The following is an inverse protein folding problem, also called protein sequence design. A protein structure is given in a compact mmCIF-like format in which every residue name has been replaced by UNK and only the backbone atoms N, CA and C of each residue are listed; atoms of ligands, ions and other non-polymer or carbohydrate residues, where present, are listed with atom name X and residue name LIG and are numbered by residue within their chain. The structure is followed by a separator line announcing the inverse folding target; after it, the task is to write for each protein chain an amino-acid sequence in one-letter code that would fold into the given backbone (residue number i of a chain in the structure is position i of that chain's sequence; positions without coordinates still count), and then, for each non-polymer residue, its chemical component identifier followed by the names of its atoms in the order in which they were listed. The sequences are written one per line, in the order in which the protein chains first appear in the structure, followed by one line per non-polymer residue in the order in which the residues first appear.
data_IF_485824214448
#
_entry.id   IF_485824214448
#
_cell.length_a   1.000
_cell.length_b   1.000
_cell.length_c   1.000
_cell.angle_alpha   90.00
_cell.angle_beta   90.00
_cell.angle_gamma   90.00
#
_symmetry.space_group_name_H-M   'P 1'
#
loop_
_entity.id
_entity.type
_entity.pdbx_description
1 polymer ?
#
# COMPACT_ATOMS: atom_id res chain seq x y z
N UNK A 1 7.93 -6.74 -28.49
CA UNK A 1 6.02 -5.76 -28.08
C UNK A 1 6.27 -5.13 -26.47
N UNK A 2 5.79 -3.98 -26.48
CA UNK A 2 5.48 -3.18 -25.18
C UNK A 2 4.89 -4.01 -24.02
N UNK A 3 4.83 -4.65 -22.94
CA UNK A 3 4.46 -5.16 -22.25
C UNK A 3 2.82 -5.00 -22.11
N UNK A 4 2.49 -4.50 -22.71
CA UNK A 4 0.71 -4.22 -22.19
C UNK A 4 0.65 -4.42 -23.40
N UNK A 5 0.92 -4.61 -24.84
CA UNK A 5 0.54 -5.19 -25.83
C UNK A 5 0.18 -6.51 -26.56
N UNK A 6 1.69 -7.49 -25.02
CA UNK A 6 1.64 -8.37 -25.08
C UNK A 6 0.53 -8.93 -24.27
N UNK A 7 0.15 -8.61 -22.89
CA UNK A 7 -0.64 -8.92 -22.11
C UNK A 7 -2.13 -8.84 -22.74
N UNK A 8 -2.85 -7.47 -23.47
CA UNK A 8 -3.78 -7.67 -24.50
C UNK A 8 -4.06 -8.48 -24.84
N UNK A 9 -3.00 -9.18 -25.99
CA UNK A 9 -3.16 -10.16 -27.30
C UNK A 9 -3.47 -11.62 -26.53
N UNK A 10 -2.43 -11.92 -24.96
CA UNK A 10 -2.39 -13.03 -24.52
C UNK A 10 -3.79 -13.15 -23.80
N UNK A 11 -4.59 -11.98 -22.70
CA UNK A 11 -5.81 -11.68 -22.45
C UNK A 11 -6.75 -12.44 -23.68
N UNK A 12 -6.68 -11.06 -24.25
CA UNK A 12 -7.48 -11.13 -26.06
C UNK A 12 -7.64 -12.56 -26.64
N UNK A 13 -6.89 -13.56 -26.92
CA UNK A 13 -6.77 -14.95 -27.55
C UNK A 13 -7.27 -15.90 -26.29
N UNK A 14 -7.55 -15.17 -25.37
CA UNK A 14 -8.93 -16.17 -24.44
C UNK A 14 -9.84 -15.64 -23.96
N UNK A 15 -9.94 -14.41 -24.67
CA UNK A 15 -11.57 -14.09 -24.80
C UNK A 15 -12.04 -14.20 -26.51
N UNK A 16 -12.99 -15.14 -26.29
CA UNK A 16 -13.73 -15.06 -27.63
C UNK A 16 -15.27 -14.65 -27.70
N UNK A 17 -15.28 -13.68 -29.06
CA UNK A 17 -16.70 -12.76 -29.13
C UNK A 17 -17.05 -12.00 -28.01
N UNK A 18 -15.93 -11.31 -27.47
CA UNK A 18 -16.17 -10.36 -26.30
C UNK A 18 -16.65 -10.70 -25.10
N UNK A 19 -17.04 -12.08 -24.73
CA UNK A 19 -16.97 -13.38 -23.62
C UNK A 19 -15.35 -13.63 -23.44
N UNK A 20 -15.35 -13.44 -22.14
CA UNK A 20 -14.32 -14.27 -21.94
C UNK A 20 -14.95 -15.60 -21.77
N UNK A 21 -13.73 -16.93 -22.79
CA UNK A 21 -13.93 -18.01 -22.67
C UNK A 21 -14.05 -18.38 -21.39
N UNK A 22 -14.89 -18.72 -20.98
CA UNK A 22 -15.64 -18.40 -19.67
C UNK A 22 -14.50 -19.47 -18.78
N UNK A 23 -13.65 -18.47 -18.05
CA UNK A 23 -12.40 -19.08 -17.19
C UNK A 23 -13.22 -20.07 -16.08
N UNK A 24 -14.92 -20.20 -15.89
CA UNK A 24 -15.47 -21.00 -14.98
C UNK A 24 -15.81 -22.56 -16.16
N UNK A 25 -15.57 -22.83 -17.66
CA UNK A 25 -15.56 -23.79 -18.35
C UNK A 25 -14.50 -24.46 -18.81
N UNK A 26 -13.46 -23.78 -18.79
CA UNK A 26 -12.25 -24.09 -18.97
C UNK A 26 -11.40 -25.08 -18.48
N UNK A 27 -10.83 -26.49 -18.82
CA UNK A 27 -9.63 -27.78 -17.98
C UNK A 27 -8.96 -27.08 -16.80
N UNK A 28 -8.55 -27.73 -16.16
CA UNK A 28 -7.15 -27.20 -15.53
C UNK A 28 -6.23 -27.11 -16.35
N UNK A 29 -6.04 -28.12 -17.35
CA UNK A 29 -4.44 -28.03 -17.60
C UNK A 29 -4.64 -26.32 -18.85
N UNK A 30 -5.32 -26.40 -19.37
CA UNK A 30 -5.42 -24.94 -20.13
C UNK A 30 -5.36 -23.85 -19.48
N UNK A 31 -6.05 -23.94 -18.35
CA UNK A 31 -6.44 -23.22 -17.25
C UNK A 31 -4.96 -22.36 -16.85
N UNK A 32 -3.82 -23.39 -16.40
CA UNK A 32 -2.77 -23.46 -15.89
C UNK A 32 -1.76 -23.11 -16.82
N UNK A 33 -1.68 -23.16 -18.45
CA UNK A 33 -0.92 -22.81 -19.52
C UNK A 33 -1.56 -21.19 -19.26
N UNK A 34 -2.98 -20.86 -19.61
CA UNK A 34 -3.06 -19.53 -19.42
C UNK A 34 -2.20 -18.59 -18.26
N UNK A 35 -2.37 -19.49 -17.27
CA UNK A 35 -1.56 -18.57 -15.72
C UNK A 35 0.00 -18.49 -15.89
N UNK A 36 0.45 -19.46 -16.55
CA UNK A 36 1.98 -19.83 -16.42
C UNK A 36 2.39 -18.28 -17.52
N UNK A 37 1.49 -18.46 -18.47
CA UNK A 37 1.47 -17.65 -19.73
C UNK A 37 2.02 -16.05 -19.09
N UNK A 38 0.75 -15.26 -18.71
CA UNK A 38 0.84 -14.03 -17.92
C UNK A 38 1.56 -14.14 -16.74
N UNK A 39 2.34 -15.17 -16.14
CA UNK A 39 3.10 -15.39 -15.43
C UNK A 39 4.68 -15.14 -15.65
N UNK A 40 4.92 -15.74 -16.75
CA UNK A 40 6.27 -15.57 -17.37
C UNK A 40 5.95 -14.04 -18.10
N UNK A 41 5.14 -13.65 -18.86
CA UNK A 41 5.19 -12.16 -19.37
C UNK A 41 5.41 -11.10 -18.28
N UNK A 42 5.07 -11.54 -17.30
CA UNK A 42 5.01 -10.70 -16.28
C UNK A 42 6.72 -10.62 -15.85
N UNK A 43 7.09 -11.51 -15.72
CA UNK A 43 8.09 -11.74 -15.34
C UNK A 43 9.64 -10.95 -16.21
N UNK A 44 9.47 -11.74 -17.52
CA UNK A 44 9.66 -10.81 -18.50
C UNK A 44 10.04 -9.74 -18.87
N UNK A 45 8.75 -8.47 -18.30
CA UNK A 45 8.70 -7.34 -18.55
C UNK A 45 9.49 -6.74 -16.97
N UNK A 46 9.61 -7.33 -16.45
CA UNK A 46 10.14 -6.44 -14.93
C UNK A 46 11.63 -6.79 -14.76
N UNK A 47 12.43 -6.06 -15.38
CA UNK A 47 13.96 -5.91 -15.40
C UNK A 47 14.49 -6.10 -13.76
N UNK A 48 15.33 -6.11 -13.65
CA UNK A 48 15.47 -5.58 -12.49
C UNK A 48 16.48 -4.19 -11.71
N UNK A 49 16.01 -3.85 -10.58
CA UNK A 49 15.64 -2.15 -10.68
C UNK A 49 16.85 -1.93 -10.80
N UNK A 50 17.04 -0.69 -12.13
CA UNK A 50 17.87 0.22 -11.91
C UNK A 50 17.96 1.65 -12.30
N UNK A 51 17.38 1.70 -10.66
CA UNK A 51 16.69 2.88 -10.38
C UNK A 51 17.64 4.02 -9.65
N UNK A 52 18.33 4.86 -9.70
CA UNK A 52 19.05 5.74 -9.46
C UNK A 52 18.52 6.96 -8.31
N UNK A 53 17.44 6.69 -7.72
CA UNK A 53 16.57 7.58 -7.19
C UNK A 53 15.85 6.62 -6.09
N UNK A 54 16.69 5.80 -5.01
CA UNK A 54 15.89 4.94 -3.87
C UNK A 54 14.63 6.05 -3.31
N UNK A 55 14.79 7.24 -3.09
CA UNK A 55 13.90 8.32 -2.08
C UNK A 55 12.52 8.07 -2.61
N UNK A 56 11.89 7.51 -4.16
CA UNK A 56 10.76 7.84 -4.63
C UNK A 56 10.47 6.56 -5.51
N UNK A 57 10.83 5.76 -5.02
CA UNK A 57 10.98 3.98 -5.25
C UNK A 57 10.50 3.29 -4.29
N UNK A 58 8.96 2.89 -4.76
CA UNK A 58 8.46 1.86 -3.75
C UNK A 58 7.94 0.95 -3.99
N UNK A 59 7.88 -0.30 -2.36
CA UNK A 59 6.79 -1.27 -2.98
C UNK A 59 5.61 -1.41 -2.31
N UNK A 60 4.62 -1.59 -2.79
CA UNK A 60 3.40 -2.31 -1.93
C UNK A 60 2.99 -3.08 -1.46
N UNK A 61 2.48 -2.91 -0.23
CA UNK A 61 2.08 -4.25 0.23
C UNK A 61 0.58 -4.52 -0.58
N UNK A 62 0.85 -6.43 -0.23
CA UNK A 62 -0.29 -7.37 -0.75
C UNK A 62 -1.48 -6.42 -0.72
N UNK A 63 -2.26 -5.83 0.10
CA UNK A 63 -3.60 -4.97 -0.03
C UNK A 63 -3.49 -3.73 -0.89
N UNK A 64 -2.58 -3.28 -0.88
CA UNK A 64 -2.02 -2.22 -1.93
C UNK A 64 -1.76 -2.52 -3.34
N UNK A 65 -1.59 -3.50 -3.30
CA UNK A 65 -1.04 -4.44 -4.77
C UNK A 65 -2.75 -4.87 -5.44
N UNK A 66 -3.70 -4.38 -4.45
CA UNK A 66 -4.96 -5.44 -4.76
C UNK A 66 -5.26 -6.66 -4.06
N UNK A 67 -4.08 -7.18 -3.50
CA UNK A 67 -4.63 -8.68 -2.74
C UNK A 67 -5.51 -8.69 -2.09
N UNK A 68 -5.74 -10.31 -1.82
CA UNK A 68 -6.51 -10.44 -0.45
C UNK A 68 -6.44 -10.29 0.64
N UNK A 69 -5.36 -9.70 1.22
CA UNK A 69 -4.95 -9.94 2.36
C UNK A 69 -6.03 -8.65 2.87
N UNK A 70 -6.35 -9.02 4.77
CA UNK A 70 -7.94 -8.47 5.51
C UNK A 70 -8.87 -8.46 4.76
N UNK A 71 -9.15 -7.92 2.98
CA UNK A 71 -10.60 -7.79 2.55
C UNK A 71 -10.44 -8.21 1.14
N UNK A 72 -10.75 -9.42 0.97
CA UNK A 72 -10.65 -10.03 -0.67
C UNK A 72 -12.34 -9.08 -1.46
N UNK A 73 -12.95 -8.66 -0.77
CA UNK A 73 -14.01 -8.19 -1.31
C UNK A 73 -13.81 -7.39 -2.82
N UNK A 74 -14.44 -6.86 -3.95
CA UNK A 74 -13.73 -6.76 -5.33
C UNK A 74 -13.76 -5.02 -5.07
N UNK A 75 -14.75 -4.47 -4.08
CA UNK A 75 -14.95 -2.92 -3.62
C UNK A 75 -13.74 -2.61 -2.61
N UNK A 76 -13.45 -3.32 -1.96
CA UNK A 76 -12.27 -2.99 -1.19
C UNK A 76 -10.91 -3.04 -2.12
N UNK A 77 -10.74 -4.43 -2.52
CA UNK A 77 -9.58 -4.27 -3.19
C UNK A 77 -9.44 -3.00 -4.21
N UNK A 78 -9.93 -2.70 -5.18
CA UNK A 78 -10.66 -1.62 -6.06
C UNK A 78 -10.25 -0.24 -5.36
N UNK A 79 -10.53 0.21 -4.31
CA UNK A 79 -10.51 1.16 -3.08
C UNK A 79 -8.65 1.53 -2.56
N UNK A 80 -8.11 0.14 -2.12
CA UNK A 80 -6.92 0.12 -2.28
C UNK A 80 -6.02 0.26 -3.32
N UNK A 81 -6.31 -0.38 -4.56
CA UNK A 81 -5.74 0.64 -5.88
C UNK A 81 -6.04 1.97 -6.17
N UNK A 82 -6.92 2.75 -5.63
CA UNK A 82 -7.39 3.77 -5.78
C UNK A 82 -6.60 4.82 -4.90
N UNK A 83 -6.02 3.76 -3.66
CA UNK A 83 -4.82 4.98 -2.81
C UNK A 83 -3.92 4.70 -3.74
N UNK A 84 -3.83 3.83 -3.93
CA UNK A 84 -2.12 3.12 -4.46
C UNK A 84 -1.77 4.40 -5.80
N UNK A 85 -2.67 4.68 -6.58
CA UNK A 85 -2.34 5.43 -8.17
C UNK A 85 -2.49 6.87 -7.71
N UNK A 86 -3.34 7.38 -6.88
CA UNK A 86 -3.68 8.25 -6.09
C UNK A 86 -1.82 8.80 -5.57
N UNK A 87 -1.64 8.01 -4.48
CA UNK A 87 0.00 8.21 -4.20
C UNK A 87 1.25 8.02 -5.31
N UNK A 88 1.02 6.70 -5.78
CA UNK A 88 1.68 7.07 -7.36
C UNK A 88 1.87 8.45 -8.16
N UNK A 89 0.72 9.15 -8.59
CA UNK A 89 0.78 9.82 -9.29
C UNK A 89 1.30 11.13 -8.75
N UNK A 90 1.07 11.45 -7.44
CA UNK A 90 1.98 12.54 -6.64
C UNK A 90 3.31 12.55 -6.59
N UNK A 91 3.30 11.51 -5.55
CA UNK A 91 4.92 11.01 -4.95
C UNK A 91 6.03 10.25 -5.32
N UNK A 92 5.46 9.10 -6.26
CA UNK A 92 6.09 8.29 -6.86
C UNK A 92 6.84 8.47 -8.03
N UNK A 93 8.24 8.02 -8.23
CA UNK A 93 8.91 7.96 -9.64
C UNK A 93 8.39 6.23 -10.42
N UNK A 94 8.62 5.21 -9.39
CA UNK A 94 7.81 3.77 -9.50
C UNK A 94 7.10 2.95 -8.17
N UNK A 95 6.47 2.80 -8.85
CA UNK A 95 5.46 1.65 -7.61
C UNK A 95 5.29 0.40 -7.94
N UNK A 96 6.52 -0.81 -7.25
CA UNK A 96 6.21 -2.14 -7.66
C UNK A 96 5.27 -2.69 -6.76
N UNK A 97 4.24 -3.39 -7.56
CA UNK A 97 2.91 -4.04 -6.57
C UNK A 97 3.06 -5.70 -7.19
N UNK A 98 2.65 -6.59 -6.13
CA UNK A 98 2.92 -7.98 -6.30
C UNK A 98 2.41 -8.29 -8.09
N UNK A 99 3.22 -8.84 -8.33
CA UNK A 99 2.80 -9.84 -9.45
C UNK A 99 1.40 -10.71 -9.31
N UNK A 100 0.08 -9.99 -9.66
CA UNK A 100 -1.03 -11.14 -9.50
C UNK A 100 -1.18 -12.83 -10.19
N UNK A 101 -0.36 -12.63 -10.44
CA UNK A 101 -0.42 -14.20 -11.47
C UNK A 101 0.42 -14.86 -10.67
N UNK A 102 1.60 -14.93 -10.04
CA UNK A 102 2.52 -15.03 -8.92
C UNK A 102 1.95 -16.37 -8.22
N UNK A 103 1.25 -15.99 -7.67
CA UNK A 103 0.86 -16.97 -6.04
C UNK A 103 0.25 -18.19 -6.32
N UNK A 104 -0.80 -17.88 -7.91
CA UNK A 104 -1.64 -18.60 -8.49
C UNK A 104 -0.97 -19.71 -9.22
N UNK A 105 0.53 -19.44 -9.94
CA UNK A 105 1.32 -20.01 -10.59
C UNK A 105 2.01 -21.06 -9.47
N UNK A 106 2.34 -20.58 -8.83
CA UNK A 106 3.76 -21.04 -7.47
C UNK A 106 2.75 -22.63 -6.96
N UNK A 107 1.44 -21.80 -6.21
CA UNK A 107 0.90 -22.48 -5.59
C UNK A 107 -0.84 -23.46 -5.95
N UNK A 108 -0.22 -23.51 -7.17
CA UNK A 108 -1.29 -24.18 -8.26
C UNK A 108 -2.09 -25.71 -7.54
N UNK A 109 -1.12 -26.32 -7.15
CA UNK A 109 -1.72 -27.63 -6.92
C UNK A 109 -1.78 -27.80 -5.31
N UNK A 110 -2.00 -26.77 -4.76
CA UNK A 110 -2.55 -26.31 -2.96
C UNK A 110 -3.92 -25.52 -3.06
N UNK A 111 -4.04 -24.76 -4.06
CA UNK A 111 -5.30 -24.23 -4.44
C UNK A 111 -6.73 -24.97 -4.90
N UNK A 112 -7.88 -24.23 -4.52
CA UNK A 112 -8.80 -24.61 -4.86
C UNK A 112 -9.42 -24.19 -6.02
N UNK A 113 -9.98 -24.72 -7.09
CA UNK A 113 -10.32 -24.64 -8.45
C UNK A 113 -10.88 -22.96 -8.86
N UNK A 114 -11.92 -23.21 -7.89
CA UNK A 114 -13.01 -21.64 -7.65
C UNK A 114 -12.04 -20.84 -6.76
N UNK A 115 -11.37 -21.02 -6.09
CA UNK A 115 -10.45 -19.82 -5.61
C UNK A 115 -9.46 -19.27 -7.15
N UNK A 116 -8.52 -20.41 -7.64
CA UNK A 116 -7.79 -19.85 -9.00
C UNK A 116 -8.82 -18.82 -9.73
N UNK A 117 -9.48 -19.30 -10.30
CA UNK A 117 -10.80 -19.09 -11.37
C UNK A 117 -11.10 -17.33 -10.64
N UNK A 118 -11.28 -17.32 -9.66
CA UNK A 118 -12.09 -15.82 -9.31
C UNK A 118 -10.75 -15.19 -8.88
N UNK A 119 -9.34 -15.39 -8.51
CA UNK A 119 -8.26 -14.51 -8.32
C UNK A 119 -7.88 -14.19 -9.61
N UNK A 120 -7.97 -15.16 -10.84
CA UNK A 120 -7.60 -15.16 -12.27
C UNK A 120 -8.46 -13.80 -12.68
N UNK A 121 -9.37 -13.94 -12.50
CA UNK A 121 -10.34 -13.10 -12.77
C UNK A 121 -10.17 -11.42 -12.28
N UNK A 122 -9.88 -11.34 -10.98
CA UNK A 122 -9.60 -10.51 -10.27
C UNK A 122 -8.59 -10.02 -10.88
N UNK A 123 -7.37 -10.83 -11.01
CA UNK A 123 -5.99 -10.14 -11.38
C UNK A 123 -6.27 -9.39 -13.18
N UNK A 124 -6.96 -9.96 -13.61
CA UNK A 124 -7.18 -9.81 -15.02
C UNK A 124 -7.91 -8.09 -14.78
N UNK A 125 -9.20 -7.89 -14.35
CA UNK A 125 -9.38 -6.61 -13.93
C UNK A 125 -8.65 -5.33 -13.53
N UNK A 126 -7.87 -6.00 -12.42
CA UNK A 126 -6.64 -5.44 -11.77
C UNK A 126 -5.96 -4.68 -12.91
N UNK A 127 -5.28 -6.05 -13.76
CA UNK A 127 -4.41 -5.21 -14.74
C UNK A 127 -4.76 -4.48 -15.94
N UNK A 128 -6.39 -4.42 -16.31
CA UNK A 128 -6.63 -3.26 -17.41
C UNK A 128 -7.12 -2.11 -16.46
N UNK A 129 -7.42 -2.02 -15.15
CA UNK A 129 -7.34 -1.08 -14.38
C UNK A 129 -6.12 -0.42 -14.15
N UNK A 130 -4.99 -0.64 -14.15
CA UNK A 130 -3.51 -0.34 -13.72
C UNK A 130 -2.90 -0.36 -15.20
N UNK A 131 -3.66 -0.35 -16.63
CA UNK A 131 -2.76 -0.96 -17.24
C UNK A 131 -2.09 0.61 -18.14
N UNK A 132 -3.04 1.71 -17.92
CA UNK A 132 -2.35 3.21 -18.25
C UNK A 132 -1.03 3.77 -17.19
N UNK A 133 -1.31 3.18 -16.43
CA UNK A 133 -0.17 3.47 -15.32
C UNK A 133 1.20 2.93 -15.06
N UNK A 134 0.36 1.07 -15.56
CA UNK A 134 2.06 0.62 -16.24
C UNK A 134 2.80 0.94 -17.28
N UNK A 135 1.93 1.14 -18.51
CA UNK A 135 2.18 1.74 -19.77
C UNK A 135 3.14 2.86 -19.19
N UNK A 136 2.96 4.12 -18.20
CA UNK A 136 3.72 4.86 -18.08
C UNK A 136 4.95 4.60 -17.47
N UNK A 137 4.97 3.68 -17.31
CA UNK A 137 6.49 3.18 -16.11
C UNK A 137 5.90 3.23 -14.80
N UNK A 138 4.77 4.18 -14.45
CA UNK A 138 4.41 4.72 -12.64
C UNK A 138 4.61 2.98 -12.14
N UNK A 139 3.85 2.07 -12.32
CA UNK A 139 3.82 1.12 -11.66
C UNK A 139 4.05 0.48 -12.43
N UNK A 140 4.68 -0.85 -11.86
CA UNK A 140 5.12 -1.85 -12.02
C UNK A 140 4.97 -3.49 -11.48
N UNK A 141 5.21 -4.15 -12.01
CA UNK A 141 5.08 -5.24 -10.98
C UNK A 141 6.34 -5.46 -10.65
N UNK A 142 6.27 -6.51 -9.53
CA UNK A 142 7.63 -7.05 -8.84
C UNK A 142 7.30 -8.54 -8.51
N UNK A 143 8.35 -9.11 -8.61
CA UNK A 143 8.77 -10.86 -8.23
C UNK A 143 9.25 -10.85 -6.86
N UNK A 144 8.42 -11.70 -6.41
CA UNK A 144 9.26 -12.25 -4.82
C UNK A 144 10.29 -13.51 -4.89
N UNK A 145 10.33 -13.93 -6.13
CA UNK A 145 11.29 -15.19 -6.29
C UNK A 145 12.45 -14.44 -7.41
N UNK A 146 13.47 -14.15 -6.55
CA UNK A 146 14.49 -13.90 -7.64
C UNK A 146 15.61 -14.88 -7.77
N UNK A 147 15.88 -14.87 -9.08
CA UNK A 147 17.00 -16.35 -9.77
C UNK A 147 18.40 -15.83 -9.16
N UNK A 148 19.12 -16.71 -8.27
CA UNK A 148 20.24 -15.75 -8.29
C UNK A 148 21.48 -17.01 -8.43
N UNK A 149 22.69 -16.75 -8.77
CA UNK A 149 24.09 -17.85 -9.25
C UNK A 149 24.07 -18.35 -7.70
N UNK A 150 24.16 -19.40 -7.97
CA UNK A 150 25.08 -20.28 -6.46
C UNK A 150 25.70 -19.42 -5.82
N UNK A 151 26.77 -18.48 -6.19
CA UNK A 151 28.07 -17.33 -5.25
C UNK A 151 26.80 -16.50 -4.85
N UNK A 152 25.64 -15.52 -5.56
CA UNK A 152 25.31 -14.98 -4.55
C UNK A 152 23.94 -15.56 -4.15
N UNK A 153 23.38 -16.82 -3.82
CA UNK A 153 23.15 -17.54 -3.16
C UNK A 153 23.25 -17.49 -2.30
N UNK A 154 25.19 -18.06 -2.08
CA UNK A 154 25.42 -18.15 -0.90
C UNK A 154 25.91 -16.86 -0.08
N UNK A 155 26.52 -15.73 -0.76
CA UNK A 155 26.76 -14.23 -0.46
C UNK A 155 25.66 -13.28 0.08
N UNK A 156 24.81 -13.15 -0.89
CA UNK A 156 23.81 -12.63 -0.28
C UNK A 156 22.33 -13.02 -0.31
N UNK A 157 21.80 -14.17 -0.30
CA UNK A 157 20.45 -14.67 0.17
C UNK A 157 20.33 -15.24 1.29
N UNK A 158 21.34 -16.25 1.43
CA UNK A 158 21.42 -16.51 2.80
C UNK A 158 21.52 -16.20 3.87
N UNK A 159 22.37 -14.73 4.28
CA UNK A 159 22.26 -13.83 4.98
C UNK A 159 21.51 -12.87 5.26
N UNK A 160 20.96 -12.55 4.21
CA UNK A 160 19.69 -12.23 4.15
C UNK A 160 18.38 -12.34 4.72
N UNK A 161 17.96 -13.80 4.13
CA UNK A 161 17.01 -14.34 4.84
C UNK A 161 17.46 -14.83 6.28
N UNK A 162 18.41 -15.23 7.04
CA UNK A 162 18.74 -15.53 8.11
C UNK A 162 18.27 -14.16 9.17
N UNK A 163 18.52 -13.26 8.80
CA UNK A 163 18.19 -11.93 9.17
C UNK A 163 16.89 -11.60 9.29
N UNK A 164 16.35 -11.97 8.21
CA UNK A 164 14.97 -12.07 8.37
C UNK A 164 14.04 -12.72 8.88
N UNK A 165 14.22 -14.25 9.02
CA UNK A 165 14.09 -14.71 10.01
C UNK A 165 13.69 -14.58 11.12
N UNK A 166 15.02 -13.61 11.63
CA UNK A 166 15.29 -13.18 13.21
C UNK A 166 13.91 -12.16 13.46
N UNK A 167 13.90 -11.23 12.30
CA UNK A 167 12.60 -10.00 12.74
C UNK A 167 11.40 -10.81 12.80
N UNK A 168 10.99 -11.90 12.05
CA UNK A 168 9.55 -12.51 11.47
C UNK A 168 9.30 -12.84 12.59
N UNK A 169 10.27 -13.70 13.79
CA UNK A 169 10.12 -14.28 15.09
C UNK A 169 9.70 -12.86 16.21
N UNK A 170 10.59 -11.64 16.37
CA UNK A 170 10.02 -10.75 16.76
C UNK A 170 8.95 -10.15 16.31
N UNK A 171 8.18 -9.85 15.38
CA UNK A 171 7.28 -9.29 14.70
C UNK A 171 6.23 -9.96 14.62
N UNK A 172 6.38 -11.46 15.13
CA UNK A 172 4.98 -12.77 14.96
C UNK A 172 4.69 -12.47 16.59
N UNK A 173 5.87 -12.34 17.64
CA UNK A 173 5.80 -11.56 19.12
C UNK A 173 5.34 -10.66 19.54
N UNK A 174 5.29 -9.44 18.54
CA UNK A 174 4.26 -8.34 18.98
C UNK A 174 3.16 -8.08 18.34
N UNK A 175 2.95 -8.73 17.09
CA UNK A 175 2.01 -9.22 16.71
C UNK A 175 0.98 -9.79 17.42
N UNK A 176 1.21 -10.68 17.99
CA UNK A 176 0.63 -11.48 19.02
C UNK A 176 0.55 -10.90 20.13
N UNK A 177 1.23 -10.59 20.88
CA UNK A 177 1.18 -9.68 22.01
C UNK A 177 -0.13 -8.40 21.35
N UNK A 178 -0.16 -7.83 20.54
CA UNK A 178 -1.07 -7.05 19.57
C UNK A 178 -2.44 -7.36 20.07
N UNK A 179 -2.39 -8.42 19.32
CA UNK A 179 -3.78 -8.99 19.33
C UNK A 179 -4.39 -9.24 20.31
N UNK A 180 -3.36 -9.92 21.67
CA UNK A 180 -4.21 -10.60 22.85
C UNK A 180 -4.76 -9.74 23.47
N UNK A 181 -4.19 -8.54 23.79
CA UNK A 181 -4.20 -7.18 24.32
C UNK A 181 -5.16 -6.16 23.99
N UNK A 182 -5.71 -6.24 22.43
CA UNK A 182 -6.01 -5.08 21.55
C UNK A 182 -7.64 -5.82 20.98
N UNK A 183 -7.70 -7.04 20.79
CA UNK A 183 -8.65 -7.65 20.27
C UNK A 183 -9.56 -8.48 21.40
N UNK A 184 -10.89 -8.53 21.27
CA UNK A 184 -12.14 -9.65 21.30
C UNK A 184 -12.07 -11.33 20.59
N UNK A 185 -11.45 -11.92 21.58
CA UNK A 185 -12.10 -13.49 20.45
C UNK A 185 -13.13 -13.94 20.92
N UNK A 186 -13.93 -14.64 19.92
CA UNK A 186 -15.44 -15.33 20.18
C UNK A 186 -16.03 -16.16 19.35
N UNK A 187 -16.02 -17.65 20.04
CA UNK A 187 -16.69 -18.39 19.34
C UNK A 187 -17.95 -18.50 18.84
N UNK A 188 -19.00 -18.38 18.08
CA UNK A 188 -20.28 -18.08 17.79
C UNK A 188 -20.69 -19.03 16.36
N UNK A 189 -22.10 -18.79 15.96
CA UNK A 189 -22.74 -19.33 15.24
C UNK A 189 -23.64 -18.75 14.12
N UNK A 190 -23.52 -18.81 12.56
CA UNK A 190 -24.15 -18.27 11.84
C UNK A 190 -25.78 -19.14 12.35
N UNK A 191 -26.55 -18.63 11.51
CA UNK A 191 -28.32 -18.61 11.24
C UNK A 191 -28.47 -20.35 11.41
N UNK A 192 -27.47 -20.87 9.58
CA UNK A 192 -27.81 -22.38 9.10
C UNK A 192 -26.96 -23.24 10.21
N UNK A 193 -26.09 -22.35 11.45
CA UNK A 193 -25.61 -23.59 12.42
C UNK A 193 -24.04 -23.82 12.64
N UNK A 194 -23.85 -23.37 11.40
CA UNK A 194 -22.29 -23.11 11.51
C UNK A 194 -21.23 -22.33 12.06
N UNK A 195 -20.13 -23.00 12.82
CA UNK A 195 -19.32 -22.33 13.69
C UNK A 195 -18.53 -21.19 13.07
N UNK A 196 -18.20 -20.08 14.11
CA UNK A 196 -17.15 -19.73 13.36
C UNK A 196 -16.43 -18.89 14.15
N UNK A 197 -14.96 -17.88 14.20
CA UNK A 197 -14.83 -17.29 15.14
C UNK A 197 -14.62 -16.12 14.68
N UNK A 198 -15.61 -14.83 15.76
CA UNK A 198 -15.16 -13.61 15.46
C UNK A 198 -14.33 -12.98 16.03
N UNK A 199 -13.55 -12.00 16.08
CA UNK A 199 -12.14 -11.22 16.11
C UNK A 199 -12.83 -10.00 15.67
N UNK A 200 -12.77 -9.08 16.77
CA UNK A 200 -13.25 -7.75 17.46
C UNK A 200 -11.90 -6.84 17.04
N UNK A 201 -11.35 -6.33 16.72
CA UNK A 201 -10.25 -4.99 16.86
C UNK A 201 -10.53 -3.85 16.83
N UNK A 202 -10.23 -3.44 18.13
CA UNK A 202 -10.52 -1.51 18.30
C UNK A 202 -9.84 -0.88 18.20
N UNK A 203 -8.46 -1.59 17.38
CA UNK A 203 -7.54 -0.54 17.03
C UNK A 203 -6.94 -0.11 15.59
N UNK A 204 -7.55 -0.57 14.88
CA UNK A 204 -8.00 -0.66 13.31
C UNK A 204 -6.60 -0.89 12.71
N UNK A 205 -6.19 -2.20 13.47
CA UNK A 205 -4.97 -3.24 12.67
C UNK A 205 -5.94 -4.21 11.77
N UNK A 206 -6.94 -4.37 12.02
CA UNK A 206 -8.13 -5.02 10.81
C UNK A 206 -8.48 -4.32 10.40
N UNK A 207 -8.95 -4.58 8.70
CA UNK A 207 -9.71 -3.37 7.84
C UNK A 207 -11.18 -4.00 8.67
N UNK A 208 -12.04 -2.94 8.42
CA UNK A 208 -13.34 -3.14 9.10
C UNK A 208 -13.07 -3.38 10.50
N UNK A 209 -12.64 -3.34 11.43
CA UNK A 209 -12.91 -3.40 12.93
C UNK A 209 -12.98 -5.10 13.21
N UNK A 210 -13.33 -6.00 12.62
CA UNK A 210 -14.04 -7.48 12.51
C UNK A 210 -13.34 -8.61 11.51
N UNK A 211 -13.06 -9.64 11.90
CA UNK A 211 -13.26 -10.58 11.13
C UNK A 211 -13.23 -11.93 11.61
N UNK A 212 -13.68 -12.64 10.55
CA UNK A 212 -14.26 -13.63 10.95
C UNK A 212 -13.35 -15.15 10.44
N UNK A 213 -13.32 -16.33 11.28
CA UNK A 213 -12.34 -17.51 10.97
C UNK A 213 -13.58 -18.34 10.70
N UNK A 214 -13.61 -18.73 9.43
CA UNK A 214 -14.52 -19.88 8.87
C UNK A 214 -14.03 -21.31 9.50
N UNK A 215 -14.76 -22.20 9.80
CA UNK A 215 -14.25 -23.62 9.87
C UNK A 215 -14.51 -24.40 8.44
N UNK A 216 -13.56 -25.24 8.05
CA UNK A 216 -13.65 -26.24 6.59
C UNK A 216 -14.70 -27.15 7.34
N UNK A 217 -15.71 -26.56 7.58
CA UNK A 217 -16.62 -27.76 8.31
C UNK A 217 -16.60 -27.62 9.86
N UNK A 218 -16.60 -29.03 10.66
CA UNK A 218 -16.60 -28.79 11.89
C UNK A 218 -15.19 -28.06 12.60
N UNK A 219 -14.78 -27.87 13.52
CA UNK A 219 -14.19 -27.09 14.15
C UNK A 219 -12.77 -28.21 14.61
N UNK A 220 -11.41 -28.11 14.04
CA UNK A 220 -10.32 -29.50 14.66
C UNK A 220 -10.48 -30.04 15.60
N UNK A 221 -10.63 -28.60 16.80
CA UNK A 221 -10.30 -29.12 17.93
C UNK A 221 -11.73 -30.09 18.94
N UNK A 222 -11.64 -30.69 19.69
CA UNK A 222 -12.42 -31.44 20.61
C UNK A 222 -13.33 -30.19 21.19
N UNK A 223 -12.29 -29.56 22.16
CA UNK A 223 -12.50 -28.08 23.30
C UNK A 223 -13.64 -27.30 22.07
N UNK A 224 -13.09 -27.00 20.68
CA UNK A 224 -13.85 -26.15 20.16
C UNK A 224 -14.86 -26.76 19.40
N UNK A 225 -15.09 -27.55 19.10
CA UNK A 225 -16.60 -29.26 19.08
C UNK A 225 -17.32 -28.87 19.96
N UNK A 226 -16.99 -29.39 21.86
CA UNK A 226 -18.13 -28.77 22.48
C UNK A 226 -18.26 -27.68 23.01
N UNK A 227 -17.85 -26.14 23.02
CA UNK A 227 -18.02 -25.10 22.54
C UNK A 227 -19.33 -25.11 22.18
N UNK A 228 -18.90 -25.07 20.86
CA UNK A 228 -19.95 -24.82 19.84
C UNK A 228 -21.59 -25.74 19.98
N UNK A 229 -21.32 -26.75 20.17
CA UNK A 229 -22.69 -27.56 20.48
C UNK A 229 -23.50 -26.59 22.22
N UNK A 230 -22.70 -25.89 22.92
CA UNK A 230 -23.82 -25.10 23.76
C UNK A 230 -24.50 -24.47 23.54
N UNK A 231 -24.37 -23.80 22.12
CA UNK A 231 -25.24 -22.94 21.29
C UNK A 231 -25.48 -21.04 21.54
N UNK A 232 -24.54 -20.95 22.72
CA UNK A 232 -24.06 -19.46 23.04
C UNK A 232 -22.63 -19.01 22.87
N UNK A 233 -22.89 -17.82 22.64
CA UNK A 233 -21.64 -17.23 22.12
C UNK A 233 -20.47 -17.24 23.43
N UNK A 234 -19.16 -17.65 23.17
CA UNK A 234 -18.36 -18.07 23.86
C UNK A 234 -17.06 -17.03 23.94
N UNK A 235 -16.59 -15.98 24.66
CA UNK A 235 -15.65 -15.58 24.56
C UNK A 235 -14.09 -16.45 25.38
N UNK A 236 -13.13 -16.18 24.21
CA UNK A 236 -12.08 -16.84 24.72
C UNK A 236 -11.17 -15.78 25.68
N UNK A 237 -10.67 -16.77 26.86
CA UNK A 237 -9.26 -16.49 27.00
C UNK A 237 -8.05 -16.09 26.92
N UNK A 238 -7.69 -15.80 27.49
CA UNK A 238 -5.96 -15.49 26.63
C UNK A 238 -5.03 -17.24 26.43
N UNK A 239 -5.19 -17.62 27.31
CA UNK A 239 -4.82 -19.22 27.53
C UNK A 239 -5.47 -19.54 26.56
N UNK A 240 -6.84 -20.13 26.69
CA UNK A 240 -7.65 -20.65 24.78
C UNK A 240 -7.22 -20.00 24.18
N UNK A 241 -6.85 -18.67 23.44
CA UNK A 241 -6.52 -18.24 22.44
C UNK A 241 -5.15 -19.00 22.01
N UNK A 242 -4.08 -18.87 23.15
CA UNK A 242 -2.85 -19.65 23.00
C UNK A 242 -2.81 -21.15 22.62
N UNK A 243 -3.85 -21.92 23.79
CA UNK A 243 -3.91 -23.10 23.70
C UNK A 243 -4.72 -24.16 22.11
N UNK A 244 -5.60 -22.92 21.43
CA UNK A 244 -6.13 -23.27 20.22
C UNK A 244 -5.40 -22.72 19.32
N UNK A 245 -4.35 -22.12 19.39
CA UNK A 245 -3.52 -21.95 18.46
C UNK A 245 -4.13 -21.04 17.00
N UNK A 246 -5.06 -20.30 17.75
CA UNK A 246 -5.83 -19.22 16.88
C UNK A 246 -5.08 -18.20 16.15
N UNK A 247 -4.27 -17.44 16.93
CA UNK A 247 -3.61 -16.49 16.51
C UNK A 247 -2.68 -16.71 15.20
N UNK A 248 -1.94 -17.21 14.74
CA UNK A 248 -1.60 -17.88 13.52
C UNK A 248 -2.12 -17.52 11.87
N UNK A 249 -3.28 -17.87 12.56
CA UNK A 249 -4.23 -17.86 11.10
C UNK A 249 -4.17 -16.29 10.97
N UNK A 250 -4.13 -15.24 11.65
CA UNK A 250 -4.67 -13.94 11.45
C UNK A 250 -2.78 -13.19 11.24
N UNK A 251 -1.81 -13.61 12.28
CA UNK A 251 -0.82 -12.89 12.67
C UNK A 251 0.61 -13.22 11.30
N UNK A 252 -0.12 -14.28 11.21
CA UNK A 252 1.38 -14.76 9.69
C UNK A 252 1.20 -14.39 8.53
N UNK A 253 -0.11 -14.19 8.03
CA UNK A 253 0.06 -13.51 6.56
C UNK A 253 0.07 -12.06 7.01
N UNK A 254 0.03 -11.54 8.34
CA UNK A 254 0.39 -9.82 7.71
C UNK A 254 1.77 -9.85 8.49
N UNK A 255 2.46 -10.76 8.98
CA UNK A 255 3.57 -10.92 9.61
C UNK A 255 4.71 -11.35 7.97
N UNK A 256 3.74 -12.10 7.56
CA UNK A 256 4.50 -12.57 5.89
C UNK A 256 4.31 -11.59 5.33
N UNK A 257 3.34 -10.45 4.81
CA UNK A 257 3.30 -9.55 4.17
C UNK A 257 4.09 -8.52 4.39
N UNK A 258 5.06 -8.28 5.69
CA UNK A 258 5.74 -7.42 5.82
C UNK A 258 7.31 -7.96 5.42
N UNK A 259 7.75 -9.27 5.61
CA UNK A 259 8.48 -10.00 5.61
C UNK A 259 9.24 -10.43 3.60
N UNK A 260 8.33 -10.56 2.92
CA UNK A 260 8.25 -10.64 2.10
C UNK A 260 8.55 -9.36 1.23
N UNK A 261 8.09 -8.13 1.74
CA UNK A 261 8.15 -6.83 1.06
C UNK A 261 9.82 -6.63 1.19
N UNK A 262 9.84 -6.73 2.52
CA UNK A 262 11.29 -6.29 3.14
C UNK A 262 12.54 -7.09 2.14
N UNK A 263 12.25 -8.52 1.75
CA UNK A 263 12.99 -9.36 1.00
C UNK A 263 13.14 -8.74 -0.79
N UNK A 264 11.84 -8.12 -1.11
CA UNK A 264 11.47 -7.47 -2.23
C UNK A 264 12.20 -5.93 -2.56
N UNK A 265 12.25 -5.35 -1.42
CA UNK A 265 12.66 -4.03 -1.05
C UNK A 265 13.94 -4.30 -1.18
N UNK A 266 14.89 -5.04 -0.83
CA UNK A 266 15.83 -4.99 -1.13
C UNK A 266 16.92 -5.45 -2.49
N UNK A 267 15.84 -6.10 -3.51
CA UNK A 267 16.34 -6.23 -4.75
C UNK A 267 16.05 -5.18 -5.58
N UNK A 268 14.98 -4.45 -5.15
CA UNK A 268 14.23 -3.58 -6.14
C UNK A 268 14.42 -2.08 -5.91
N UNK A 269 15.51 -2.11 -4.40
CA UNK A 269 16.18 -1.11 -4.19
C UNK A 269 15.40 0.19 -3.53
N UNK A 270 13.97 0.00 -3.03
CA UNK A 270 12.74 0.23 -2.48
C UNK A 270 12.25 0.74 -1.03
N UNK A 271 11.39 1.86 -0.94
CA UNK A 271 10.56 1.64 0.36
C UNK A 271 9.12 1.09 0.54
N UNK A 272 9.03 0.22 1.65
CA UNK A 272 7.58 -0.21 1.59
C UNK A 272 6.57 0.84 1.65
N UNK A 273 5.35 0.94 0.94
CA UNK A 273 4.36 1.46 1.27
C UNK A 273 2.88 0.24 1.55
N UNK A 274 2.23 0.86 2.85
CA UNK A 274 1.27 0.57 3.33
C UNK A 274 -0.04 0.74 3.72
N UNK A 275 -0.98 0.27 3.63
CA UNK A 275 -2.23 0.61 4.45
C UNK A 275 -2.49 1.29 5.60
N UNK A 276 -1.47 0.47 6.47
CA UNK A 276 -2.53 0.32 8.00
C UNK A 276 -1.16 1.40 9.09
N UNK A 277 -1.61 2.34 9.36
CA UNK A 277 -0.75 3.30 10.41
C UNK A 277 -0.41 2.12 11.45
N UNK A 278 -1.41 1.47 11.56
CA UNK A 278 -1.13 0.73 12.84
C UNK A 278 0.37 -0.98 13.03
N UNK A 279 -0.71 -1.16 11.68
CA UNK A 279 0.84 -2.33 11.23
C UNK A 279 2.14 -1.60 11.17
N UNK A 280 2.26 -0.53 10.69
CA UNK A 280 3.78 0.49 11.06
C UNK A 280 3.91 0.66 12.56
N UNK A 281 3.36 1.21 13.48
CA UNK A 281 3.39 1.20 14.55
C UNK A 281 4.39 0.08 15.11
N UNK A 282 3.22 -1.25 15.11
CA UNK A 282 3.94 -2.40 15.51
C UNK A 282 5.24 -2.78 14.70
N UNK A 283 5.41 -2.88 13.80
CA UNK A 283 6.47 -2.97 12.91
C UNK A 283 8.10 -2.18 13.88
N UNK A 284 7.82 -0.93 13.68
CA UNK A 284 8.33 -0.01 14.68
C UNK A 284 9.21 -0.54 15.98
N UNK A 285 8.41 -1.39 16.51
CA UNK A 285 8.57 -1.97 17.98
C UNK A 285 9.74 -2.66 17.61
N UNK A 286 10.33 -3.38 16.36
CA UNK A 286 11.94 -3.82 16.28
C UNK A 286 12.75 -2.86 16.33
N UNK A 287 12.71 -1.57 16.40
CA UNK A 287 13.66 -0.65 16.05
C UNK A 287 13.75 0.56 17.58
N UNK A 288 12.91 -0.22 18.73
CA UNK A 288 12.74 0.65 19.38
C UNK A 288 14.49 1.52 20.15
N UNK A 289 14.66 1.04 20.01
CA UNK A 289 16.74 1.69 20.14
C UNK A 289 16.82 2.98 19.36
N UNK A 290 16.66 2.90 18.15
CA UNK A 290 16.80 4.02 16.86
C UNK A 290 16.01 5.02 16.46
N UNK A 291 14.33 4.08 16.89
CA UNK A 291 13.19 5.21 15.92
C UNK A 291 12.13 5.73 17.22
N UNK A 292 11.97 5.88 18.26
CA UNK A 292 11.19 5.72 19.29
C UNK A 292 10.87 7.37 18.94
N UNK A 293 11.40 8.07 18.51
CA UNK A 293 10.81 9.22 18.01
C UNK A 293 10.31 10.28 16.90
N UNK A 294 10.22 9.55 15.51
CA UNK A 294 10.31 9.61 14.55
C UNK A 294 9.24 9.51 13.37
N UNK A 295 8.65 8.66 13.58
CA UNK A 295 7.40 8.41 12.33
C UNK A 295 6.17 8.81 13.17
N UNK A 296 5.66 8.78 14.94
CA UNK A 296 4.18 8.95 15.07
C UNK A 296 4.20 10.59 15.61
N UNK A 297 5.53 10.51 16.31
CA UNK A 297 5.38 12.51 16.95
C UNK A 297 5.14 13.26 15.53
N UNK A 298 5.93 13.05 14.03
CA UNK A 298 5.64 13.65 12.97
C UNK A 298 4.42 13.66 12.55
N UNK A 299 3.74 12.26 12.07
CA UNK A 299 2.45 12.04 11.68
C UNK A 299 1.15 13.01 12.41
N UNK A 300 1.50 13.11 13.50
CA UNK A 300 0.69 13.93 14.21
C UNK A 300 1.12 15.55 14.25
N UNK A 301 1.98 15.61 14.16
CA UNK A 301 2.32 16.89 13.52
C UNK A 301 2.19 17.61 12.32
N UNK A 302 2.09 16.72 10.85
CA UNK A 302 1.93 17.40 9.80
C UNK A 302 0.68 17.01 9.88
N UNK A 303 -0.49 15.92 10.21
CA UNK A 303 -1.31 15.73 9.72
C UNK A 303 -2.64 17.06 9.96
N UNK A 304 -2.35 18.18 10.83
CA UNK A 304 -2.69 18.89 10.65
C UNK A 304 -2.52 19.91 9.25
N UNK A 305 -1.79 19.67 8.60
CA UNK A 305 -1.21 21.02 7.57
C UNK A 305 -1.00 20.29 6.05
N UNK A 306 -1.16 19.10 5.82
CA UNK A 306 -0.93 18.44 4.66
C UNK A 306 -1.95 18.12 4.53
N UNK A 307 -3.18 18.66 3.46
CA UNK A 307 -4.27 18.13 2.65
C UNK A 307 -3.93 16.07 1.96
N UNK A 308 -4.24 15.57 2.26
CA UNK A 308 -4.27 13.80 1.51
C UNK A 308 -5.15 14.36 0.69
N UNK A 309 -4.13 14.36 -0.75
CA UNK A 309 -4.96 14.80 -2.03
C UNK A 309 -5.41 13.13 -2.56
N UNK A 310 -6.63 12.79 -2.52
CA UNK A 310 -7.33 11.45 -3.28
C UNK A 310 -7.29 12.34 -4.49
N UNK A 311 -6.82 12.43 -5.54
CA UNK A 311 -7.65 12.53 -7.14
C UNK A 311 -8.38 12.07 -7.79
N UNK A 312 -9.60 12.27 -7.82
CA UNK A 312 -10.73 11.33 -8.78
C UNK A 312 -10.16 11.15 -10.52
N UNK A 313 -8.97 11.83 -10.37
CA UNK A 313 -8.24 11.22 -11.86
C UNK A 313 -6.66 11.31 -11.77
N UNK A 314 -6.23 10.28 -11.12
CA UNK A 314 -4.64 10.04 -10.81
C UNK A 314 -4.08 10.22 -12.52
N UNK A 315 -4.50 10.12 -13.85
CA UNK A 315 -3.96 9.95 -14.85
C UNK A 315 -3.16 11.88 -15.17
N UNK A 316 -4.35 12.42 -14.89
CA UNK A 316 -4.21 13.86 -15.67
C UNK A 316 -3.41 14.31 -14.46
N UNK A 317 -3.05 13.89 -12.89
CA UNK A 317 -2.21 14.60 -12.48
C UNK A 317 -0.85 13.95 -12.99
N UNK A 318 -0.50 12.76 -13.55
CA UNK A 318 0.73 11.92 -14.02
C UNK A 318 0.66 13.11 -15.61
N UNK A 319 -0.18 13.28 -16.09
CA UNK A 319 0.04 13.99 -17.68
C UNK A 319 0.66 15.85 -16.96
N UNK A 320 0.12 16.17 -16.33
CA UNK A 320 0.16 17.35 -15.50
C UNK A 320 1.96 17.01 -15.41
N UNK A 321 2.36 15.85 -14.51
CA UNK A 321 3.66 16.09 -14.01
C UNK A 321 4.63 16.10 -15.54
N UNK A 322 4.35 15.74 -16.35
CA UNK A 322 4.82 15.47 -17.61
C UNK A 322 5.01 16.92 -18.75
N UNK A 323 4.14 17.66 -18.61
CA UNK A 323 3.53 18.70 -18.80
C UNK A 323 4.19 20.15 -17.79
N UNK A 324 4.55 19.82 -17.14
CA UNK A 324 5.22 21.08 -16.18
C UNK A 324 6.67 20.54 -15.14
N UNK A 325 7.18 19.63 -16.24
CA UNK A 325 8.39 18.42 -15.66
C UNK A 325 9.29 19.40 -14.90
N UNK A 326 10.02 20.76 -15.00
CA UNK A 326 10.51 21.27 -14.77
C UNK A 326 10.22 21.67 -13.11
N UNK A 327 9.09 22.18 -12.89
CA UNK A 327 7.71 22.83 -11.77
C UNK A 327 8.00 21.32 -10.49
N UNK A 328 7.70 20.69 -11.50
CA UNK A 328 7.35 19.49 -10.57
C UNK A 328 8.82 18.62 -9.91
N UNK A 329 9.65 18.77 -10.31
CA UNK A 329 11.27 18.77 -10.20
C UNK A 329 11.70 19.55 -9.32
N UNK A 330 11.43 20.97 -9.51
CA UNK A 330 11.58 22.24 -8.45
C UNK A 330 10.93 21.61 -7.08
N UNK A 331 9.68 21.47 -7.18
CA UNK A 331 8.98 21.01 -6.16
C UNK A 331 9.69 19.49 -4.91
N UNK A 332 9.84 18.81 -6.14
CA UNK A 332 10.36 17.67 -5.31
C UNK A 332 11.74 17.93 -4.83
N UNK A 333 12.61 18.74 -5.45
CA UNK A 333 13.93 18.86 -4.88
C UNK A 333 13.81 19.81 -3.64
N UNK A 334 12.63 21.03 -3.43
CA UNK A 334 12.16 21.15 -1.80
C UNK A 334 11.77 20.35 -1.00
N UNK A 335 11.43 19.45 -1.43
CA UNK A 335 10.63 18.59 -0.67
C UNK A 335 11.88 17.64 0.01
N UNK A 336 12.24 16.70 -1.12
CA UNK A 336 14.24 16.50 -0.87
C UNK A 336 14.68 16.87 0.60
N UNK A 337 15.01 18.44 -0.08
CA UNK A 337 15.59 19.22 1.02
C UNK A 337 15.27 19.56 2.39
N UNK A 338 13.76 19.61 2.19
CA UNK A 338 13.39 19.90 3.54
C UNK A 338 13.53 18.71 4.47
N UNK A 339 13.63 17.82 3.77
CA UNK A 339 13.48 16.42 4.87
C UNK A 339 14.70 15.20 4.35
N UNK A 340 15.94 16.01 4.16
CA UNK A 340 17.28 15.89 4.02
C UNK A 340 17.41 16.91 5.51
N UNK A 341 17.33 17.70 5.24
CA UNK A 341 17.72 19.32 6.51
C UNK A 341 16.92 19.19 8.18
N UNK A 342 15.90 18.47 8.03
CA UNK A 342 15.56 17.93 8.69
C UNK A 342 16.79 17.67 10.37
N UNK A 343 16.39 18.31 11.18
CA UNK A 343 17.25 17.88 12.34
C UNK A 343 17.80 16.71 12.99
N UNK A 344 18.36 15.18 12.28
CA UNK A 344 18.29 14.03 12.68
C UNK A 344 18.07 13.53 14.38
N UNK A 345 18.82 15.07 14.77
CA UNK A 345 19.18 15.03 16.73
C UNK A 345 17.78 15.96 17.30
N UNK A 346 16.89 16.36 16.36
CA UNK A 346 15.84 17.39 17.00
C UNK A 346 14.59 17.14 16.06
N UNK A 347 14.45 15.66 15.91
CA UNK A 347 12.97 15.36 15.13
C UNK A 347 11.42 16.72 15.91
N UNK A 348 10.98 16.82 16.76
CA UNK A 348 10.57 17.99 17.78
C UNK A 348 10.19 19.07 16.63
N UNK A 349 11.29 19.81 15.90
CA UNK A 349 11.48 21.11 15.57
C UNK A 349 10.73 20.70 13.66
N UNK A 350 11.11 19.37 13.35
CA UNK A 350 10.51 19.35 12.04
C UNK A 350 8.87 20.19 11.58
N UNK A 351 7.98 19.48 13.04
CA UNK A 351 6.70 20.36 12.55
C UNK A 351 6.76 22.19 12.43
N UNK A 352 7.82 23.09 12.94
CA UNK A 352 8.26 24.01 13.01
C UNK A 352 9.01 24.11 11.74
N UNK A 353 10.04 23.72 11.27
CA UNK A 353 10.56 23.84 10.04
C UNK A 353 9.58 23.89 8.81
N UNK A 354 8.68 22.37 8.80
CA UNK A 354 7.71 22.32 8.11
C UNK A 354 6.88 23.41 7.93
N UNK A 355 6.09 23.95 8.98
CA UNK A 355 5.41 25.26 9.13
C UNK A 355 5.69 26.35 8.83
N UNK A 356 7.17 26.81 8.87
CA UNK A 356 7.88 27.61 8.26
C UNK A 356 8.46 28.02 7.36
N UNK A 357 8.49 26.56 6.55
CA UNK A 357 8.73 26.78 5.13
C UNK A 357 8.19 26.50 3.86
N UNK A 358 7.20 25.19 4.59
CA UNK A 358 6.56 24.85 3.57
C UNK A 358 4.82 25.28 3.52
N UNK A 359 4.30 25.50 4.87
CA UNK A 359 3.09 26.13 5.12
C UNK A 359 2.76 27.51 4.31
N UNK A 360 3.70 28.43 4.63
CA UNK A 360 3.66 30.04 4.24
C UNK A 360 3.60 30.11 2.58
N UNK A 361 4.53 28.99 1.57
CA UNK A 361 4.33 28.63 0.44
C UNK A 361 2.78 27.62 0.04
N UNK A 362 2.58 27.17 0.90
CA UNK A 362 0.91 26.73 0.47
C UNK A 362 0.06 27.45 0.89
N UNK A 363 0.16 28.52 1.83
CA UNK A 363 -0.79 29.51 2.00
C UNK A 363 -0.52 30.53 0.75
N UNK A 364 0.36 30.94 0.33
CA UNK A 364 0.96 31.74 -0.93
C UNK A 364 -0.23 31.01 -1.40
N UNK A 365 -0.14 29.80 -2.04
CA UNK A 365 -0.71 28.92 -3.06
C UNK A 365 -2.04 29.31 -2.98
N UNK A 366 -2.65 28.64 -2.07
CA UNK A 366 -3.81 28.76 -1.62
C UNK A 366 -4.45 29.93 -1.77
N UNK A 367 -3.47 31.69 -1.27
CA UNK A 367 -4.22 33.28 -1.33
C UNK A 367 -4.11 32.84 -2.95
N UNK A 368 -3.21 33.06 -3.44
CA UNK A 368 -3.33 32.91 -5.10
C UNK A 368 -4.22 32.32 -5.74
N UNK A 369 -4.45 31.26 -5.39
CA UNK A 369 -5.40 30.71 -5.98
C UNK A 369 -6.99 30.84 -5.76
N UNK A 370 -7.41 31.45 -4.33
CA UNK A 370 -8.19 31.91 -3.58
C UNK A 370 -8.89 33.44 -4.19
N UNK A 371 -7.69 34.11 -4.86
CA UNK A 371 -7.92 35.42 -5.88
C UNK A 371 -7.77 35.33 -7.37
N UNK A 372 -7.40 34.17 -7.77
CA UNK A 372 -7.39 33.65 -9.42
C UNK A 372 -8.90 33.30 -9.39
N UNK A 373 -9.23 32.75 -8.61
CA UNK A 373 -10.59 31.96 -8.58
C UNK A 373 -11.81 32.86 -8.77
N UNK A 374 -11.98 34.09 -9.06
CA UNK A 374 -12.96 35.03 -8.93
C UNK A 374 -12.96 35.37 -10.12
N UNK A 375 -12.67 34.30 -11.00
CA UNK A 375 -12.49 34.82 -12.76
C UNK A 375 -12.24 33.75 -13.58
N UNK A 376 -12.44 32.56 -13.04
CA UNK A 376 -12.95 31.15 -14.28
C UNK A 376 -13.36 29.84 -13.02
N UNK A 377 -14.60 29.37 -13.98
CA UNK A 377 -15.23 28.17 -13.45
C UNK A 377 -14.74 26.74 -14.23
N UNK A 378 -14.48 25.97 -13.27
CA UNK A 378 -14.20 24.44 -13.77
C UNK A 378 -13.40 23.89 -14.15
N UNK A 379 -12.67 22.80 -13.64
CA UNK A 379 -12.75 21.74 -14.26
C UNK A 379 -12.47 20.29 -13.38
N UNK A 380 -11.25 20.61 -12.50
CA UNK A 380 -9.70 19.81 -11.94
C UNK A 380 -10.55 19.66 -10.21
N UNK A 381 -10.89 21.18 -9.95
CA UNK A 381 -11.71 21.16 -8.37
C UNK A 381 -12.58 19.98 -8.16
N UNK A 382 -13.49 19.54 -8.61
CA UNK A 382 -14.56 18.64 -8.63
C UNK A 382 -13.94 17.51 -8.36
N UNK A 383 -12.84 17.03 -8.61
CA UNK A 383 -11.82 15.90 -8.82
C UNK A 383 -11.00 15.41 -7.73
N UNK A 384 -10.58 16.56 -6.99
CA UNK A 384 -10.04 16.35 -5.62
C UNK A 384 -10.91 16.11 -4.42
N UNK A 385 -10.81 14.89 -3.64
CA UNK A 385 -11.19 14.55 -2.65
C UNK A 385 -10.34 14.72 -1.47
N UNK A 386 -10.50 14.92 -0.51
CA UNK A 386 -9.33 14.70 1.12
C UNK A 386 -10.22 13.20 1.29
N UNK A 387 -9.27 12.55 1.29
CA UNK A 387 -9.16 10.68 1.76
C UNK A 387 -8.31 10.62 2.75
N UNK A 388 -8.36 9.21 3.66
CA UNK A 388 -7.50 8.28 3.67
C UNK A 388 -6.59 8.06 2.92
N UNK A 389 -4.98 8.56 3.24
CA UNK A 389 -4.60 7.92 1.97
C UNK A 389 -3.34 6.62 2.58
N UNK A 390 -2.44 6.45 1.36
CA UNK A 390 -1.35 5.08 1.70
C UNK A 390 -0.54 5.85 2.48
N UNK A 391 0.60 5.01 3.17
CA UNK A 391 1.68 5.24 3.87
C UNK A 391 3.30 4.53 3.75
N UNK A 392 4.13 5.17 3.33
CA UNK A 392 5.18 4.89 3.23
C UNK A 392 6.41 4.58 4.07
N UNK A 393 6.98 3.77 4.46
CA UNK A 393 8.06 3.67 5.45
C UNK A 393 9.62 2.67 4.92
N UNK A 394 10.95 2.98 5.01
CA UNK A 394 11.91 2.13 4.69
C UNK A 394 12.44 1.27 5.59
N UNK A 395 12.24 -0.41 4.62
CA UNK A 395 12.78 -1.59 5.79
C UNK A 395 14.01 -1.45 4.81
N UNK A 396 14.78 -1.03 5.49
CA UNK A 396 16.12 -1.30 4.85
C UNK A 396 17.57 -1.74 5.90
N UNK A 397 17.61 -3.41 6.26
CA UNK A 397 18.54 -4.01 6.57
C UNK A 397 19.20 -3.23 7.95
N UNK A 398 18.93 -2.67 9.17
CA UNK A 398 19.11 -2.44 10.31
C UNK A 398 20.08 -1.43 10.23
N UNK A 399 20.32 -0.34 9.61
CA UNK A 399 20.83 1.28 9.20
C UNK A 399 19.70 1.76 8.43
N UNK A 400 18.60 2.40 9.05
CA UNK A 400 18.06 3.18 7.91
C UNK A 400 19.03 4.27 7.36
N UNK A 401 18.77 4.31 6.04
CA UNK A 401 18.60 5.74 5.38
C UNK A 401 17.55 6.58 5.93
N UNK A 402 18.29 7.48 6.92
CA UNK A 402 17.40 8.06 7.68
C UNK A 402 16.66 9.37 6.60
N UNK A 403 15.05 8.93 6.81
CA UNK A 403 14.32 10.06 6.78
C UNK A 403 13.35 10.03 5.81
N UNK A 404 13.31 9.72 4.96
CA UNK A 404 12.49 10.17 3.56
C UNK A 404 11.11 9.45 3.74
N UNK A 405 11.07 8.17 3.24
CA UNK A 405 10.31 6.95 3.42
C UNK A 405 9.17 7.46 4.33
N UNK A 406 9.81 7.60 5.45
CA UNK A 406 8.44 7.45 6.53
C UNK A 406 7.80 8.79 7.15
N UNK A 407 8.55 9.86 6.27
CA UNK A 407 8.17 11.21 5.57
C UNK A 407 7.01 11.55 5.00
N UNK A 408 7.39 11.14 3.51
CA UNK A 408 6.76 10.98 2.67
C UNK A 408 5.17 10.30 3.08
N UNK A 409 5.21 9.15 4.09
CA UNK A 409 3.80 9.06 4.56
C UNK A 409 3.14 9.91 4.98
N UNK A 410 3.71 10.38 6.43
CA UNK A 410 2.29 10.82 6.82
C UNK A 410 1.96 12.51 5.89
N UNK A 411 2.83 12.70 4.68
CA UNK A 411 2.17 13.59 3.73
C UNK A 411 0.87 12.75 2.82
N UNK A 412 1.55 11.71 2.37
CA UNK A 412 0.19 10.83 2.03
C UNK A 412 -1.06 10.72 2.52
N UNK A 413 -0.60 10.10 3.99
CA UNK A 413 -1.93 9.76 4.98
C UNK A 413 -2.73 10.49 5.57
N UNK A 414 -2.37 12.31 5.99
CA UNK A 414 -2.84 13.01 7.00
C UNK A 414 -4.09 13.06 6.41
N UNK A 415 -4.98 12.31 7.70
CA UNK A 415 -7.01 12.81 7.53
C UNK A 415 -7.15 14.17 8.66
N UNK A 416 -7.26 15.17 7.26
CA UNK A 416 -7.81 16.32 8.45
C UNK A 416 -8.62 16.95 6.54
N UNK A 417 -10.07 16.83 7.09
CA UNK A 417 -10.75 17.82 6.82
C UNK A 417 -11.01 19.20 7.52
N UNK A 418 -10.13 20.00 6.43
CA UNK A 418 -10.56 21.48 6.90
C UNK A 418 -11.23 21.97 5.92
N UNK A 419 -12.70 22.29 6.38
CA UNK A 419 -13.76 23.26 5.68
C UNK A 419 -12.85 24.53 6.33
N UNK A 420 -12.37 25.13 5.23
CA UNK A 420 -12.42 26.62 4.70
C UNK A 420 -12.58 27.65 5.70
N UNK A 421 -11.92 28.65 6.32
CA UNK A 421 -12.19 29.97 6.55
C UNK A 421 -11.01 30.90 7.15
N UNK A 422 -10.42 31.52 5.95
CA UNK A 422 -9.41 32.76 6.56
C UNK A 422 -9.57 33.49 5.10
N UNK A 423 -10.81 34.71 6.04
CA UNK A 423 -10.45 35.98 4.81
C UNK A 423 -9.34 36.42 4.98
N UNK A 424 -8.63 37.50 3.90
CA UNK A 424 -8.08 38.43 3.50
C UNK A 424 -7.98 38.79 2.45
N UNK A 425 -7.80 40.15 1.83
CA UNK A 425 -7.88 40.78 0.67
C UNK A 425 -6.87 41.07 0.13
N UNK A 426 -6.31 41.41 -1.22
CA UNK A 426 -5.61 41.50 -2.19
C UNK A 426 -4.06 41.41 -1.93
N UNK A 427 -3.27 40.65 -3.11
CA UNK A 427 -2.83 41.41 -4.13
C UNK A 427 -2.34 41.18 -5.55
N UNK A 428 -2.73 41.88 -6.66
CA UNK A 428 -2.85 41.53 -7.89
C UNK A 428 -1.46 41.21 -8.24
N UNK A 429 -1.21 40.12 -8.85
CA UNK A 429 0.37 40.16 -9.72
C UNK A 429 0.14 38.46 -10.94
N UNK A 430 0.80 38.96 -11.81
CA UNK A 430 0.61 38.30 -12.95
C UNK A 430 1.14 36.84 -13.08
N UNK A 431 0.58 36.41 -14.16
CA UNK A 431 0.95 34.78 -14.36
C UNK A 431 2.04 34.23 -14.50
N UNK A 432 2.83 35.24 -14.40
CA UNK A 432 5.31 35.39 -14.77
C UNK A 432 4.89 35.39 -13.44
N UNK A 433 4.39 35.69 -12.31
CA UNK A 433 4.83 35.76 -10.91
C UNK A 433 4.83 34.79 -10.16
N UNK A 434 3.64 33.74 -10.93
CA UNK A 434 3.20 32.52 -10.40
C UNK A 434 4.24 31.35 -10.52
N UNK A 435 4.90 31.30 -11.57
CA UNK A 435 5.77 30.21 -12.39
C UNK A 435 6.57 30.23 -11.73
N UNK A 436 7.39 31.33 -11.51
CA UNK A 436 8.43 31.22 -10.33
C UNK A 436 8.39 30.92 -9.33
N UNK A 437 7.63 30.12 -8.63
CA UNK A 437 7.34 29.57 -7.46
C UNK A 437 7.76 28.44 -7.01
N UNK A 438 8.54 27.64 -6.29
CA UNK A 438 8.60 26.62 -6.14
C UNK A 438 7.97 25.39 -6.25
N UNK A 439 6.77 25.46 -5.50
CA UNK A 439 5.33 25.04 -5.60
C UNK A 439 4.46 25.31 -6.46
N UNK A 440 4.61 26.06 -7.60
CA UNK A 440 3.92 26.37 -8.93
C UNK A 440 3.27 24.39 -9.60
N UNK A 441 4.06 23.62 -9.21
CA UNK A 441 2.95 22.20 -9.74
C UNK A 441 1.80 22.08 -8.98
N UNK A 442 1.81 22.67 -7.52
CA UNK A 442 0.51 22.49 -6.58
C UNK A 442 -0.55 23.28 -6.68
N UNK A 443 -0.27 24.56 -7.19
CA UNK A 443 -1.11 25.44 -7.98
C UNK A 443 -1.77 24.78 -8.92
N UNK A 444 -0.88 24.13 -9.95
CA UNK A 444 -1.28 23.78 -11.62
C UNK A 444 -2.50 22.56 -11.05
N UNK A 445 -1.88 21.81 -9.67
CA UNK A 445 -3.02 20.82 -9.66
C UNK A 445 -4.45 21.57 -8.56
N UNK A 446 -4.66 22.49 -8.99
CA UNK A 446 -6.01 23.60 -7.78
C UNK A 446 -6.46 23.85 -8.92
N UNK A 447 -6.17 24.50 -10.01
CA UNK A 447 -6.70 25.04 -11.05
C UNK A 447 -7.52 24.43 -11.98
#
# INVERSE_FOLDING_TARGET
MQFTDEMDVIISLWVQDGNLLSIDNVTPDDLFEFIETLYLTTREHTPSAINNNENFSFIANTALSGGILDCSSPMCRQSKLDELVSFAALYADVIYINNPFELIYFEWEHLNMKFIRNELISAIYQYFYLKPYISLGVIKYSTGYMSLCQHHHETLAKPLIEKIKKKERELTHFFNEHFLSNCTFSLDKFDNGDAFIEIIDKTNTLEHERKYLHFDGKPNSKYLRNLSKKGKKHIFSRKEIENENILPTIVTPLVNDIVEQEWISHFYNSSLLTDSRQKIKIANQLNAETTAFNANTFTNSINHYLPTIQSRDPLEIINLRKNEEEAFKVYRDKLHKIILDAPKQNPEKFPEIFRDTVLPEINLINKKIKDFQIKKRSNLRDKIIFGSGALAFGLYSGVLPSNLGSILAAIGGGSAIVSSMIDYKSAFLSKNEIRSSDYYFLWQLTK
#
